data_IF_110791738448
#
_entry.id   IF_110791738448
#
_cell.length_a   1.000
_cell.length_b   1.000
_cell.length_c   1.000
_cell.angle_alpha   90.00
_cell.angle_beta   90.00
_cell.angle_gamma   90.00
#
_symmetry.space_group_name_H-M   'P 1'
#
loop_
_entity.id
_entity.type
_entity.pdbx_description
1 polymer ?
#
# COMPACT_ATOMS: atom_id res chain seq x y z
N UNK A 1 36.84 -19.92 7.47
CA UNK A 1 36.68 -20.02 5.92
C UNK A 1 35.62 -19.56 5.32
N UNK A 2 34.59 -19.78 5.82
CA UNK A 2 32.84 -19.49 5.32
C UNK A 2 32.40 -18.33 5.84
N UNK A 3 32.98 -17.03 6.60
CA UNK A 3 32.77 -15.85 7.36
C UNK A 3 33.43 -15.02 6.28
N UNK A 4 34.56 -15.54 5.84
CA UNK A 4 35.78 -14.99 4.85
C UNK A 4 34.67 -14.96 3.37
N UNK A 5 34.38 -15.84 3.02
CA UNK A 5 33.41 -15.92 1.85
C UNK A 5 32.40 -15.19 2.04
N UNK A 6 31.15 -15.16 2.90
CA UNK A 6 30.62 -14.60 3.05
C UNK A 6 30.91 -12.78 3.35
N UNK A 7 32.29 -12.54 3.73
CA UNK A 7 32.36 -11.12 3.64
C UNK A 7 32.91 -10.30 2.48
N UNK A 8 33.13 -11.33 1.50
CA UNK A 8 33.67 -11.36 -0.17
C UNK A 8 32.63 -11.09 -0.98
N UNK A 9 31.66 -11.85 -0.58
CA UNK A 9 30.15 -11.87 -1.26
C UNK A 9 29.27 -10.80 -1.21
N UNK A 10 29.41 -10.37 0.33
CA UNK A 10 28.61 -9.36 0.73
C UNK A 10 29.70 -7.65 0.17
N UNK A 11 30.73 -7.94 -0.12
CA UNK A 11 31.33 -6.48 -0.71
C UNK A 11 31.48 -6.41 -2.13
N UNK A 12 31.16 -7.86 -2.48
CA UNK A 12 31.07 -7.96 -4.32
C UNK A 12 29.12 -6.65 -4.39
N UNK A 13 28.86 -7.98 -3.51
CA UNK A 13 27.36 -7.29 -3.70
C UNK A 13 27.31 -5.90 -3.12
N UNK A 14 27.80 -5.45 -2.08
CA UNK A 14 27.50 -3.80 -2.19
C UNK A 14 28.25 -2.87 -3.25
N UNK A 15 29.86 -3.54 -4.09
CA UNK A 15 30.00 -2.69 -5.19
C UNK A 15 28.96 -2.57 -6.21
N UNK A 16 28.44 -3.61 -6.68
CA UNK A 16 27.56 -3.71 -7.56
C UNK A 16 26.30 -3.00 -7.42
N UNK A 17 25.80 -3.06 -6.24
CA UNK A 17 24.84 -2.37 -5.32
C UNK A 17 25.16 -0.76 -5.56
N UNK A 18 26.04 -0.46 -5.22
CA UNK A 18 26.26 0.95 -5.33
C UNK A 18 26.59 1.49 -6.64
N UNK A 19 27.14 0.87 -7.86
CA UNK A 19 27.24 1.34 -8.79
C UNK A 19 26.11 1.47 -9.57
N UNK A 20 24.79 0.49 -9.05
CA UNK A 20 23.26 0.54 -9.95
C UNK A 20 22.94 1.69 -9.76
N UNK A 21 23.16 1.84 -7.90
CA UNK A 21 22.53 3.10 -7.14
C UNK A 21 22.79 4.12 -7.85
N UNK A 22 24.26 4.69 -8.02
CA UNK A 22 24.64 5.92 -8.38
C UNK A 22 23.52 5.87 -9.82
N UNK A 23 23.94 4.55 -10.88
CA UNK A 23 23.34 5.16 -12.33
C UNK A 23 22.00 5.36 -12.49
N UNK A 24 20.91 4.47 -11.31
CA UNK A 24 19.18 4.52 -11.20
C UNK A 24 19.42 6.54 -10.55
N UNK A 25 20.23 7.01 -9.19
CA UNK A 25 19.94 8.04 -8.88
C UNK A 25 20.75 9.01 -10.48
N UNK A 26 21.49 9.08 -11.02
CA UNK A 26 21.56 9.90 -12.13
C UNK A 26 20.81 10.02 -13.05
N UNK A 27 19.98 8.81 -13.65
CA UNK A 27 19.12 8.52 -14.60
C UNK A 27 17.62 9.20 -14.08
N UNK A 28 17.43 9.14 -12.52
CA UNK A 28 16.22 9.84 -12.11
C UNK A 28 16.51 11.43 -12.23
N UNK A 29 17.42 11.80 -11.51
CA UNK A 29 18.19 13.27 -11.99
C UNK A 29 17.93 13.94 -12.77
N UNK A 30 18.74 13.16 -14.08
CA UNK A 30 18.03 13.43 -15.61
C UNK A 30 16.74 14.07 -16.26
N UNK A 31 15.87 12.35 -15.76
CA UNK A 31 14.25 12.92 -15.94
C UNK A 31 13.28 14.03 -15.53
N UNK A 32 14.42 13.98 -13.98
CA UNK A 32 13.78 15.00 -13.08
C UNK A 32 13.98 16.86 -13.81
N UNK A 33 14.98 16.99 -14.36
CA UNK A 33 15.49 18.21 -15.01
C UNK A 33 14.54 18.05 -16.51
N UNK A 34 14.68 16.93 -17.20
CA UNK A 34 13.99 17.01 -18.38
C UNK A 34 12.47 17.34 -18.08
N UNK A 35 11.48 16.81 -17.17
CA UNK A 35 10.42 17.20 -16.88
C UNK A 35 10.13 18.57 -16.76
N UNK A 36 10.69 19.13 -15.68
CA UNK A 36 10.67 20.65 -15.14
C UNK A 36 10.82 21.33 -16.64
N UNK A 37 12.17 21.34 -17.29
CA UNK A 37 12.08 22.44 -18.53
C UNK A 37 10.93 21.67 -19.66
N UNK A 38 10.18 20.58 -19.80
CA UNK A 38 9.06 20.43 -20.71
C UNK A 38 7.77 21.35 -20.23
N UNK A 39 7.49 20.63 -18.73
CA UNK A 39 6.59 21.42 -18.07
C UNK A 39 6.80 23.23 -17.63
N UNK A 40 7.75 23.40 -17.80
CA UNK A 40 8.04 24.94 -17.99
C UNK A 40 7.23 25.44 -19.19
N UNK A 41 7.87 25.06 -20.62
CA UNK A 41 7.69 25.27 -21.61
C UNK A 41 6.59 25.24 -22.24
N UNK A 42 6.03 23.90 -21.59
CA UNK A 42 4.46 24.11 -22.03
C UNK A 42 3.53 25.12 -21.01
N UNK A 43 3.62 25.52 -19.79
CA UNK A 43 3.52 26.11 -18.58
C UNK A 43 3.58 27.51 -18.74
N UNK A 44 4.72 28.32 -19.65
CA UNK A 44 4.45 29.46 -20.65
C UNK A 44 3.68 29.47 -21.54
N UNK A 45 3.52 28.65 -22.00
CA UNK A 45 2.22 29.14 -23.41
C UNK A 45 0.96 28.82 -22.86
N UNK A 46 0.66 28.67 -21.51
CA UNK A 46 -1.18 28.10 -21.12
C UNK A 46 -1.56 29.38 -19.85
N UNK A 47 -0.21 29.95 -19.44
CA UNK A 47 -0.42 30.95 -18.76
C UNK A 47 -0.99 30.59 -17.34
N UNK A 48 -1.84 31.86 -17.26
CA UNK A 48 -3.09 31.50 -16.26
C UNK A 48 -4.05 30.53 -16.51
N UNK A 49 -4.06 29.84 -17.58
CA UNK A 49 -5.33 28.61 -17.85
C UNK A 49 -4.55 27.46 -16.70
N UNK A 50 -3.34 27.04 -16.52
CA UNK A 50 -3.00 25.93 -15.32
C UNK A 50 -3.51 25.89 -13.96
N UNK A 51 -3.44 27.07 -13.75
CA UNK A 51 -3.95 27.69 -12.58
C UNK A 51 -5.72 27.65 -11.98
N UNK A 52 -6.12 28.18 -12.93
CA UNK A 52 -7.87 28.16 -13.13
C UNK A 52 -8.39 26.48 -13.10
N UNK A 53 -7.67 25.78 -13.75
CA UNK A 53 -8.01 24.22 -14.06
C UNK A 53 -7.25 23.25 -12.87
N UNK A 54 -6.49 23.73 -11.73
CA UNK A 54 -6.42 23.29 -11.35
C UNK A 54 -7.23 22.68 -9.85
N UNK A 55 -8.02 23.52 -9.83
CA UNK A 55 -9.58 22.86 -8.84
C UNK A 55 -9.60 21.86 -9.70
N UNK A 56 -10.31 21.00 -11.05
CA UNK A 56 -10.67 20.34 -11.64
C UNK A 56 -10.04 18.97 -10.75
N UNK A 57 -8.78 19.34 -11.46
CA UNK A 57 -8.07 18.34 -11.56
C UNK A 57 -7.51 17.61 -9.97
N UNK A 58 -7.66 18.65 -9.17
CA UNK A 58 -7.59 18.30 -7.76
C UNK A 58 -8.54 17.72 -7.16
N UNK A 59 -9.74 17.46 -7.49
CA UNK A 59 -11.13 17.44 -7.19
C UNK A 59 -11.35 16.04 -7.98
N UNK A 60 -10.75 15.56 -9.11
CA UNK A 60 -10.55 14.67 -9.71
C UNK A 60 -9.83 13.73 -9.53
N UNK A 61 -8.84 13.87 -8.79
CA UNK A 61 -7.58 13.14 -7.81
C UNK A 61 -8.17 12.84 -6.71
N UNK A 62 -8.96 13.66 -5.59
CA UNK A 62 -9.75 12.92 -4.92
C UNK A 62 -10.99 12.08 -5.03
N UNK A 63 -11.88 11.99 -5.63
CA UNK A 63 -12.56 11.94 -5.88
C UNK A 63 -11.77 10.14 -6.12
N UNK A 64 -11.03 10.31 -7.39
CA UNK A 64 -10.32 8.73 -7.30
C UNK A 64 -10.13 7.90 -6.27
N UNK A 65 -9.24 8.56 -5.09
CA UNK A 65 -9.19 8.16 -3.90
C UNK A 65 -9.92 7.70 -3.27
N UNK A 66 -11.16 8.68 -3.20
CA UNK A 66 -12.54 8.33 -2.52
C UNK A 66 -12.82 6.83 -2.53
N UNK A 67 -12.87 6.67 -4.22
CA UNK A 67 -13.69 5.84 -5.10
C UNK A 67 -12.55 4.39 -4.92
N UNK A 68 -11.05 4.67 -4.78
CA UNK A 68 -10.24 3.34 -4.46
C UNK A 68 -10.49 3.32 -2.74
N UNK A 69 -11.04 4.23 -2.27
CA UNK A 69 -11.22 3.68 -0.50
C UNK A 69 -12.40 2.75 -0.37
N UNK A 70 -13.97 3.18 -1.05
CA UNK A 70 -14.99 2.93 -1.32
C UNK A 70 -15.02 1.24 -2.02
N UNK A 71 -13.92 1.24 -2.56
CA UNK A 71 -13.85 -0.48 -2.90
C UNK A 71 -13.17 -1.83 -1.76
N UNK A 72 -12.09 -0.55 -1.36
CA UNK A 72 -11.26 -1.39 -0.28
C UNK A 72 -12.98 -1.58 0.89
N UNK A 73 -13.42 -0.35 1.29
CA UNK A 73 -14.72 -0.57 2.35
C UNK A 73 -15.57 -1.53 2.07
N UNK A 74 -16.00 -1.51 0.90
CA UNK A 74 -16.66 -2.75 -0.04
C UNK A 74 -16.63 -4.19 0.54
N UNK A 75 -15.51 -4.35 -0.26
CA UNK A 75 -14.27 -5.78 -0.09
C UNK A 75 -14.22 -6.00 1.40
N UNK A 76 -14.15 -5.25 2.61
CA UNK A 76 -14.02 -5.43 3.88
C UNK A 76 -15.27 -5.77 4.62
N UNK A 77 -16.25 -5.27 4.03
CA UNK A 77 -17.36 -5.33 4.36
C UNK A 77 -18.29 -7.25 3.90
N UNK A 78 -17.93 -6.93 2.41
CA UNK A 78 -18.56 -8.77 1.92
C UNK A 78 -17.44 -9.62 2.91
N UNK A 79 -16.56 -9.43 2.93
CA UNK A 79 -15.69 -10.38 3.74
C UNK A 79 -16.05 -10.58 5.10
N UNK A 80 -16.61 -9.60 5.89
CA UNK A 80 -17.41 -9.14 7.01
C UNK A 80 -18.61 -10.21 7.26
N UNK A 81 -19.33 -9.67 6.24
CA UNK A 81 -20.81 -10.72 5.76
C UNK A 81 -20.13 -12.04 5.61
N UNK A 82 -19.22 -12.37 4.78
CA UNK A 82 -19.06 -13.85 4.63
C UNK A 82 -18.59 -14.40 6.07
N UNK A 83 -18.09 -14.07 6.77
CA UNK A 83 -17.39 -14.04 8.64
C UNK A 83 -18.66 -14.69 9.46
N UNK A 84 -19.67 -13.76 8.94
CA UNK A 84 -20.94 -13.41 10.33
C UNK A 84 -21.72 -14.83 8.99
N UNK A 85 -21.90 -15.00 8.43
CA UNK A 85 -22.69 -16.27 7.87
C UNK A 85 -22.05 -17.83 7.78
N UNK A 86 -20.94 -17.53 7.68
CA UNK A 86 -20.32 -18.89 8.24
C UNK A 86 -20.07 -19.20 9.86
N UNK A 87 -20.16 -18.45 10.65
CA UNK A 87 -20.45 -17.85 12.16
C UNK A 87 -21.77 -18.43 12.35
N UNK A 88 -22.97 -18.10 11.61
CA UNK A 88 -24.28 -18.90 11.98
C UNK A 88 -24.27 -20.03 11.33
N UNK A 89 -23.65 -20.23 10.32
CA UNK A 89 -24.06 -21.82 10.23
C UNK A 89 -23.26 -22.93 11.28
N UNK A 90 -22.00 -22.56 12.18
CA UNK A 90 -21.52 -22.91 13.23
C UNK A 90 -22.51 -23.40 14.02
N UNK A 91 -23.06 -22.15 14.56
CA UNK A 91 -24.10 -22.06 15.81
C UNK A 91 -25.25 -22.93 15.14
N UNK A 92 -25.96 -22.80 14.13
CA UNK A 92 -26.66 -23.77 13.68
C UNK A 92 -26.31 -25.79 13.69
N UNK A 93 -25.13 -26.04 13.34
CA UNK A 93 -24.80 -27.10 13.45
C UNK A 93 -24.46 -27.64 14.84
N UNK A 94 -24.22 -26.72 15.99
CA UNK A 94 -23.71 -26.34 17.41
C UNK A 94 -25.07 -27.25 17.52
N UNK A 95 -26.52 -25.99 17.78
CA UNK A 95 -27.68 -26.50 18.17
C UNK A 95 -28.24 -27.82 17.92
N UNK A 96 -27.99 -28.09 16.42
CA UNK A 96 -28.97 -29.64 16.13
C UNK A 96 -27.84 -30.85 16.74
N UNK A 97 -26.83 -30.31 16.79
CA UNK A 97 -25.82 -31.33 17.97
C UNK A 97 -26.01 -31.79 19.52
N UNK A 98 -26.49 -30.38 19.79
CA UNK A 98 -27.07 -30.37 21.35
C UNK A 98 -28.54 -31.23 21.20
N UNK A 99 -29.24 -30.52 20.57
CA UNK A 99 -30.92 -31.48 20.35
C UNK A 99 -31.25 -32.49 20.26
N UNK A 100 -30.04 -32.76 19.42
CA UNK A 100 -30.19 -34.51 19.20
C UNK A 100 -29.81 -35.69 20.28
N UNK A 101 -30.05 -35.24 21.86
CA UNK A 101 -30.60 -35.33 23.03
C UNK A 101 -28.84 -36.18 23.56
N UNK A 102 -28.25 -36.65 22.84
CA UNK A 102 -27.25 -37.68 23.63
C UNK A 102 -26.15 -36.26 24.40
N UNK A 103 -26.42 -34.78 23.45
CA UNK A 103 -25.12 -34.39 23.90
C UNK A 103 -26.04 -33.40 24.95
N UNK A 104 -27.24 -32.69 25.39
CA UNK A 104 -28.02 -32.07 26.07
C UNK A 104 -27.45 -31.69 27.50
N UNK A 105 -26.96 -32.41 28.01
CA UNK A 105 -26.28 -32.64 29.48
C UNK A 105 -24.90 -32.62 29.38
N UNK A 106 -24.42 -32.63 28.02
CA UNK A 106 -22.76 -32.57 27.88
C UNK A 106 -22.07 -30.96 28.28
N UNK A 107 -21.63 -30.72 29.35
CA UNK A 107 -20.70 -29.57 29.83
C UNK A 107 -20.08 -28.98 28.69
N UNK A 108 -19.02 -29.85 27.84
CA UNK A 108 -18.09 -29.41 26.36
C UNK A 108 -18.88 -29.59 25.53
N UNK A 109 -20.42 -29.66 24.99
CA UNK A 109 -21.31 -29.69 24.11
C UNK A 109 -21.97 -27.58 24.55
N UNK A 110 -22.14 -27.79 25.73
CA UNK A 110 -22.74 -26.33 26.02
C UNK A 110 -21.65 -25.46 25.71
N UNK A 111 -20.54 -25.22 26.36
CA UNK A 111 -19.45 -24.52 26.11
C UNK A 111 -19.27 -24.00 24.98
N UNK A 112 -18.91 -25.23 24.07
CA UNK A 112 -18.89 -25.15 22.37
C UNK A 112 -19.72 -24.41 21.67
N UNK A 113 -21.30 -24.25 21.82
CA UNK A 113 -22.20 -23.50 21.50
C UNK A 113 -21.94 -22.12 22.55
N UNK A 114 -21.73 -22.07 23.33
CA UNK A 114 -21.70 -20.59 24.00
C UNK A 114 -20.50 -20.02 23.30
N UNK A 115 -19.23 -20.85 22.85
CA UNK A 115 -18.29 -20.10 22.36
C UNK A 115 -18.66 -20.00 20.98
N UNK A 116 -19.60 -20.85 20.13
CA UNK A 116 -19.70 -20.27 18.76
C UNK A 116 -21.09 -19.16 18.74
N UNK A 117 -21.81 -18.62 19.76
CA UNK A 117 -22.68 -17.96 20.08
C UNK A 117 -21.52 -16.89 20.04
N UNK A 118 -20.94 -16.53 20.98
CA UNK A 118 -19.98 -14.94 21.19
C UNK A 118 -19.34 -15.01 19.69
N UNK A 119 -18.89 -15.93 19.39
CA UNK A 119 -18.22 -15.97 17.82
C UNK A 119 -19.06 -14.84 16.83
N UNK A 120 -20.43 -15.39 17.17
CA UNK A 120 -21.52 -14.85 15.91
C UNK A 120 -21.71 -13.43 16.52
N UNK A 121 -21.89 -13.32 17.46
CA UNK A 121 -21.62 -11.67 18.26
C UNK A 121 -20.58 -10.91 18.02
N UNK A 122 -19.70 -11.51 17.81
CA UNK A 122 -18.20 -10.69 17.66
C UNK A 122 -18.30 -10.39 15.84
N UNK A 123 -18.68 -11.23 15.38
CA UNK A 123 -18.43 -11.50 13.66
C UNK A 123 -19.55 -10.57 12.87
N UNK A 124 -20.34 -10.60 14.21
CA UNK A 124 -21.89 -9.23 13.41
C UNK A 124 -21.57 -7.90 13.83
N UNK A 125 -20.96 -7.51 14.96
CA UNK A 125 -20.32 -6.32 15.57
C UNK A 125 -19.53 -5.76 14.66
N UNK A 126 -18.73 -6.70 13.70
CA UNK A 126 -17.63 -6.56 12.90
C UNK A 126 -18.30 -5.86 11.73
N UNK A 127 -19.93 -7.14 11.16
CA UNK A 127 -20.28 -6.69 9.85
C UNK A 127 -20.75 -5.22 9.65
N UNK A 128 -21.52 -4.82 11.04
CA UNK A 128 -22.36 -3.84 11.51
C UNK A 128 -20.89 -2.46 11.47
N UNK A 129 -19.85 -2.52 11.67
CA UNK A 129 -19.01 -1.54 11.83
C UNK A 129 -18.61 -1.78 9.97
N UNK A 130 -17.95 -2.27 10.06
CA UNK A 130 -17.91 -2.43 8.04
C UNK A 130 -18.66 -1.76 7.27
N UNK A 131 -20.08 -2.15 7.28
CA UNK A 131 -21.18 -1.50 6.95
C UNK A 131 -21.46 -0.17 6.88
N UNK A 132 -20.99 0.45 8.09
CA UNK A 132 -21.40 2.16 8.46
C UNK A 132 -20.36 2.57 7.39
N UNK A 133 -18.90 1.93 7.78
CA UNK A 133 -17.78 2.28 6.91
C UNK A 133 -17.67 2.92 5.18
N UNK A 134 -18.66 1.40 5.36
CA UNK A 134 -18.79 1.35 3.96
C UNK A 134 -19.63 2.35 3.57
N UNK A 135 -20.68 2.63 3.80
CA UNK A 135 -21.83 3.44 3.81
C UNK A 135 -21.07 5.14 3.61
N UNK A 136 -20.27 5.24 4.94
CA UNK A 136 -19.92 6.85 4.85
C UNK A 136 -19.04 6.84 3.59
N UNK A 137 -17.95 5.96 3.48
CA UNK A 137 -16.95 6.12 2.29
C UNK A 137 -17.77 6.71 0.95
N UNK A 138 -18.93 5.75 0.41
CA UNK A 138 -19.43 5.76 -0.17
C UNK A 138 -20.22 7.29 -0.39
N UNK A 139 -20.65 7.75 0.52
CA UNK A 139 -21.38 9.10 0.35
C UNK A 139 -20.19 10.38 0.08
N UNK A 140 -18.81 10.12 0.49
CA UNK A 140 -17.90 10.98 0.57
C UNK A 140 -17.37 11.25 -0.95
N UNK A 141 -17.35 9.71 -1.65
CA UNK A 141 -17.12 9.24 -3.13
C UNK A 141 -18.49 9.88 -4.11
N UNK A 142 -19.44 9.85 -3.60
CA UNK A 142 -20.61 10.56 -4.60
C UNK A 142 -20.49 12.04 -4.04
N UNK A 143 -20.25 13.12 -3.08
CA UNK A 143 -19.87 14.18 -3.08
C UNK A 143 -18.79 14.41 -3.91
N UNK A 144 -17.60 13.80 -4.27
CA UNK A 144 -16.35 14.26 -4.59
C UNK A 144 -16.66 14.36 -5.96
N UNK A 145 -17.38 13.31 -6.24
CA UNK A 145 -17.79 12.95 -7.61
C UNK A 145 -19.07 14.22 -8.49
N UNK A 146 -19.88 14.33 -7.25
CA UNK A 146 -20.89 15.39 -7.75
C UNK A 146 -19.85 17.04 -8.04
N UNK A 147 -18.54 17.01 -6.97
CA UNK A 147 -17.84 18.24 -6.93
C UNK A 147 -17.52 18.62 -8.35
N UNK A 148 -16.71 16.93 -8.79
CA UNK A 148 -15.78 16.90 -10.14
C UNK A 148 -16.66 17.48 -11.41
N UNK A 149 -18.11 16.93 -11.10
CA UNK A 149 -19.18 16.99 -12.05
C UNK A 149 -19.55 18.59 -12.54
N UNK A 150 -19.53 19.39 -11.13
CA UNK A 150 -19.97 20.84 -11.27
C UNK A 150 -18.52 21.30 -11.63
N UNK A 151 -17.72 21.33 -11.24
CA UNK A 151 -16.05 21.85 -11.79
C UNK A 151 -15.80 21.47 -13.70
N UNK A 152 -16.31 20.17 -13.83
CA UNK A 152 -15.86 19.97 -15.29
C UNK A 152 -17.11 20.93 -15.95
N UNK A 153 -18.44 21.20 -16.13
CA UNK A 153 -19.58 22.12 -16.32
C UNK A 153 -19.01 23.62 -16.38
N UNK A 154 -18.12 24.07 -14.97
CA UNK A 154 -18.30 25.85 -15.45
C UNK A 154 -16.58 25.87 -16.01
N UNK A 155 -15.92 24.74 -16.10
CA UNK A 155 -14.24 24.89 -16.51
C UNK A 155 -14.16 24.40 -17.44
N UNK A 156 -15.16 24.10 -18.16
CA UNK A 156 -14.95 23.27 -19.65
C UNK A 156 -13.96 23.72 -20.53
N UNK A 157 -14.04 25.12 -21.37
CA UNK A 157 -12.69 25.32 -21.66
C UNK A 157 -11.84 25.76 -21.12
N UNK A 158 -11.44 25.72 -19.95
CA UNK A 158 -9.97 26.02 -19.37
C UNK A 158 -9.34 24.55 -19.20
N UNK A 159 -9.91 23.61 -18.50
CA UNK A 159 -10.01 22.40 -18.82
C UNK A 159 -9.49 21.32 -20.29
N UNK A 160 -9.93 21.89 -21.09
CA UNK A 160 -9.49 21.55 -22.68
C UNK A 160 -8.34 21.70 -23.14
N UNK A 161 -7.94 23.38 -23.01
CA UNK A 161 -6.82 24.15 -23.25
C UNK A 161 -5.49 23.72 -22.25
N UNK A 162 -5.82 22.91 -21.04
CA UNK A 162 -5.21 22.98 -20.53
C UNK A 162 -4.64 21.27 -20.21
N UNK A 163 -5.48 20.78 -20.57
CA UNK A 163 -5.60 19.38 -21.02
C UNK A 163 -3.55 18.31 -21.03
N UNK A 164 -2.89 18.52 -21.67
CA UNK A 164 -2.05 18.70 -22.84
C UNK A 164 -0.76 18.45 -21.86
N UNK A 165 -0.94 19.70 -21.36
CA UNK A 165 -0.13 19.90 -19.92
C UNK A 165 -0.21 18.81 -18.56
N UNK A 166 -1.38 18.38 -18.25
CA UNK A 166 -1.69 17.43 -17.13
C UNK A 166 -1.77 16.52 -17.28
N UNK A 167 -1.72 16.29 -18.66
CA UNK A 167 -1.01 14.30 -19.37
C UNK A 167 -0.33 14.01 -19.13
N UNK A 168 0.75 15.45 -19.77
CA UNK A 168 2.20 15.16 -19.89
C UNK A 168 2.98 15.55 -18.47
N UNK A 169 2.22 16.30 -17.20
CA UNK A 169 2.58 16.30 -16.13
C UNK A 169 2.47 14.35 -15.61
N UNK A 170 1.30 13.94 -15.96
CA UNK A 170 1.10 12.65 -14.89
C UNK A 170 1.69 11.38 -15.83
N UNK A 171 1.95 11.47 -17.28
CA UNK A 171 2.73 10.96 -18.13
C UNK A 171 4.64 10.55 -17.07
N UNK A 172 4.87 12.27 -16.51
CA UNK A 172 6.31 12.09 -16.18
C UNK A 172 5.94 11.95 -14.72
N UNK A 173 4.84 12.59 -13.68
CA UNK A 173 5.05 12.24 -12.45
C UNK A 173 5.31 10.32 -11.81
N UNK A 174 4.56 9.39 -13.21
CA UNK A 174 4.69 7.74 -13.36
C UNK A 174 5.82 7.63 -13.55
N UNK A 175 6.44 8.02 -14.72
CA UNK A 175 7.78 7.58 -14.44
C UNK A 175 9.33 7.70 -13.84
N UNK A 176 8.86 9.21 -12.95
CA UNK A 176 9.72 9.99 -12.14
C UNK A 176 9.27 8.58 -10.62
N UNK A 177 8.36 8.16 -10.35
CA UNK A 177 7.89 7.24 -9.60
C UNK A 177 8.10 5.91 -9.62
N UNK A 178 8.24 5.32 -11.04
CA UNK A 178 9.16 4.15 -11.25
C UNK A 178 10.47 4.53 -10.83
N UNK A 179 11.37 5.46 -11.59
CA UNK A 179 12.57 5.44 -11.16
C UNK A 179 12.79 5.90 -9.70
N UNK A 180 12.42 6.17 -8.67
CA UNK A 180 12.08 7.05 -7.70
C UNK A 180 11.73 5.25 -6.33
N UNK A 181 11.20 4.65 -7.82
CA UNK A 181 10.85 3.41 -6.44
C UNK A 181 12.23 2.04 -6.70
N UNK A 182 12.35 2.40 -8.12
CA UNK A 182 13.78 1.58 -8.01
C UNK A 182 14.82 2.10 -7.58
N UNK A 183 15.14 3.69 -7.02
CA UNK A 183 16.30 4.33 -5.93
C UNK A 183 15.77 3.45 -4.99
N UNK A 184 15.17 3.70 -3.91
CA UNK A 184 14.51 3.02 -2.68
C UNK A 184 14.94 1.50 -2.81
N UNK A 185 14.34 1.22 -4.03
CA UNK A 185 14.01 -0.69 -3.52
C UNK A 185 16.37 -0.95 -3.80
N UNK A 186 16.98 -0.31 -4.70
CA UNK A 186 18.17 -0.37 -4.27
C UNK A 186 18.77 -0.02 -3.24
N UNK A 187 18.39 1.01 -2.46
CA UNK A 187 19.15 1.69 -1.42
C UNK A 187 18.79 0.58 -0.38
N UNK A 188 17.52 -0.20 -0.17
CA UNK A 188 17.25 -1.30 0.43
C UNK A 188 18.29 -2.16 0.53
N UNK A 189 18.50 -2.55 -0.68
CA UNK A 189 19.10 -3.65 -1.09
C UNK A 189 21.09 -3.44 -0.69
N UNK A 190 21.46 -2.81 -0.67
CA UNK A 190 22.87 -1.90 -0.41
C UNK A 190 22.92 -2.15 1.03
N UNK A 191 21.58 -1.40 1.56
CA UNK A 191 21.88 -1.19 3.35
C UNK A 191 21.69 -2.87 3.42
N UNK A 192 21.16 -3.50 3.51
CA UNK A 192 20.84 -5.10 3.62
C UNK A 192 22.57 -5.63 3.29
N UNK A 193 23.15 -5.36 1.87
CA UNK A 193 24.35 -6.09 1.99
C UNK A 193 25.35 -5.45 2.84
N UNK A 194 25.44 -4.10 3.13
CA UNK A 194 26.20 -3.26 3.83
C UNK A 194 26.07 -4.27 5.66
N UNK A 195 24.51 -4.54 5.83
CA UNK A 195 24.43 -4.77 7.16
C UNK A 195 24.93 -6.48 7.14
N UNK A 196 25.22 -7.14 6.24
CA UNK A 196 25.21 -8.80 6.18
C UNK A 196 27.38 -8.72 5.87
N UNK A 197 27.54 -7.78 5.68
CA UNK A 197 29.29 -7.32 5.40
C UNK A 197 29.71 -7.23 6.83
N UNK A 198 28.92 -6.42 7.72
CA UNK A 198 29.44 -5.98 8.97
C UNK A 198 28.97 -7.05 9.89
N UNK A 199 28.22 -7.77 9.59
CA UNK A 199 28.14 -9.09 10.73
C UNK A 199 29.03 -10.11 10.39
N UNK A 200 29.29 -10.36 9.02
CA UNK A 200 30.56 -11.41 8.63
C UNK A 200 31.38 -10.70 9.51
N UNK A 201 31.79 -9.20 9.51
CA UNK A 201 33.48 -8.90 9.62
C UNK A 201 33.34 -9.67 11.63
N UNK A 202 32.27 -8.67 12.47
CA UNK A 202 32.02 -9.03 13.90
C UNK A 202 32.14 -10.39 13.96
N UNK A 203 31.60 -11.61 13.22
CA UNK A 203 32.01 -12.72 13.41
C UNK A 203 33.43 -12.98 13.79
N UNK A 204 34.17 -12.45 12.24
CA UNK A 204 35.44 -12.77 11.80
C UNK A 204 36.13 -12.57 12.91
N UNK A 205 35.94 -10.85 13.69
CA UNK A 205 36.46 -10.72 15.07
C UNK A 205 36.73 -11.03 16.19
N UNK A 206 35.15 -11.64 16.57
CA UNK A 206 34.90 -12.92 17.50
C UNK A 206 35.59 -13.98 17.94
N UNK A 207 36.06 -14.56 16.37
CA UNK A 207 36.60 -15.81 16.37
C UNK A 207 37.51 -15.83 16.65
N UNK A 208 38.48 -14.40 16.03
CA UNK A 208 39.86 -14.17 16.25
C UNK A 208 40.08 -13.54 17.64
N UNK A 209 39.19 -13.48 18.59
CA UNK A 209 39.44 -13.21 19.89
C UNK A 209 39.42 -13.88 20.74
N UNK A 210 38.56 -15.59 20.34
CA UNK A 210 38.67 -16.76 20.86
C UNK A 210 39.68 -17.43 20.62
N UNK A 211 40.56 -16.92 19.55
CA UNK A 211 41.38 -18.22 19.41
C UNK A 211 42.54 -17.25 20.31
N UNK A 212 42.61 -15.83 20.03
CA UNK A 212 43.49 -15.03 20.54
C UNK A 212 43.43 -15.72 22.45
N UNK A 213 42.94 -15.48 22.93
CA UNK A 213 42.28 -16.24 24.52
C UNK A 213 42.77 -17.28 24.71
N UNK A 214 43.02 -18.37 24.20
CA UNK A 214 43.15 -19.58 23.98
C UNK A 214 44.49 -19.94 24.15
N UNK A 215 45.14 -18.73 23.60
CA UNK A 215 46.60 -19.10 23.88
C UNK A 215 47.88 -18.33 24.67
#
# INVERSE_FOLDING_TARGET
>A
QEELEHLNEANADINRGELELDAARSAYRRILSESARKLNSQGSQLGNCIERARPYYEARRRAKEAQQETQRAALRYERAVGMHNAAREMVFVAEQGVAAGKNRLDPTWQEMLNHATRKVEEAEEERVRSEREHQRVTRLCQEAEAEVQALQKSLKRVILRSKPYFELKAQFNQILEEHKSKVTALESRVSQAKTRYSVALRNLEQISEQIHARR
#
